data_IF_405670606053
#
_entry.id   IF_405670606053
#
_cell.length_a   1.000
_cell.length_b   1.000
_cell.length_c   1.000
_cell.angle_alpha   90.00
_cell.angle_beta   90.00
_cell.angle_gamma   90.00
#
_symmetry.space_group_name_H-M   'P 1'
#
loop_
_entity.id
_entity.type
_entity.pdbx_description
1 polymer ?
#
# COMPACT_ATOMS: atom_id res chain seq x y z
N UNK A 1 -10.07 -42.27 67.77
CA UNK A 1 -9.92 -41.44 68.97
C UNK A 1 -9.19 -40.61 67.49
N UNK A 2 -9.79 -39.38 67.11
CA UNK A 2 -9.11 -38.56 65.84
C UNK A 2 -7.45 -37.95 65.82
N UNK A 3 -7.26 -37.86 64.63
CA UNK A 3 -5.90 -36.92 63.93
C UNK A 3 -6.64 -36.67 62.89
N UNK A 4 -7.72 -35.00 63.05
CA UNK A 4 -7.71 -34.45 61.70
C UNK A 4 -6.00 -34.08 61.24
N UNK A 5 -5.81 -33.99 59.93
CA UNK A 5 -5.15 -33.75 58.91
C UNK A 5 -5.51 -32.09 58.10
N UNK A 6 -5.33 -31.20 58.57
CA UNK A 6 -5.71 -30.33 57.82
C UNK A 6 -3.81 -29.34 57.76
N UNK A 7 -3.39 -29.88 56.78
CA UNK A 7 -2.13 -29.16 56.72
C UNK A 7 -2.75 -28.42 55.09
N UNK A 8 -3.19 -27.12 56.24
CA UNK A 8 -2.90 -26.01 54.88
C UNK A 8 -1.74 -25.10 54.50
N UNK A 9 -1.75 -25.62 52.86
CA UNK A 9 -0.80 -24.43 52.26
C UNK A 9 -0.53 -23.25 52.83
N UNK A 10 0.25 -22.95 53.60
CA UNK A 10 0.29 -21.22 53.50
C UNK A 10 1.49 -20.98 52.45
N UNK A 11 0.90 -20.66 51.58
CA UNK A 11 1.78 -20.36 50.27
C UNK A 11 2.03 -18.85 51.02
N UNK A 12 3.28 -18.27 51.10
CA UNK A 12 3.52 -17.06 51.54
C UNK A 12 3.17 -16.02 50.67
N UNK A 13 2.12 -14.90 51.49
CA UNK A 13 1.67 -14.24 50.93
C UNK A 13 2.85 -12.85 50.69
N UNK A 14 3.78 -13.23 51.77
CA UNK A 14 5.27 -12.52 51.27
C UNK A 14 5.77 -12.51 49.69
N UNK A 15 5.62 -13.43 49.40
CA UNK A 15 6.22 -14.24 48.11
C UNK A 15 5.56 -13.57 47.10
N UNK A 16 4.13 -13.69 46.72
CA UNK A 16 3.34 -13.50 45.98
C UNK A 16 3.58 -11.99 45.87
N UNK A 17 3.33 -11.12 46.85
CA UNK A 17 3.18 -9.56 46.79
C UNK A 17 4.67 -8.98 46.64
N UNK A 18 5.60 -9.87 46.79
CA UNK A 18 7.56 -9.21 46.76
C UNK A 18 7.60 -9.24 45.06
N UNK A 19 6.75 -10.82 44.57
CA UNK A 19 6.91 -10.92 42.93
C UNK A 19 6.27 -9.84 42.08
N UNK A 20 4.84 -9.74 42.83
CA UNK A 20 3.83 -8.15 42.36
C UNK A 20 4.99 -6.80 42.05
N UNK A 21 5.17 -6.83 43.13
CA UNK A 21 6.09 -5.55 43.37
C UNK A 21 7.17 -5.44 42.30
N UNK A 22 7.88 -6.57 42.51
CA UNK A 22 9.14 -6.74 41.27
C UNK A 22 8.88 -6.78 39.83
N UNK A 23 7.60 -7.00 39.53
CA UNK A 23 6.94 -7.18 38.23
C UNK A 23 6.73 -5.48 37.88
N UNK A 24 5.80 -4.89 38.94
CA UNK A 24 5.34 -3.56 39.00
C UNK A 24 6.32 -2.40 38.52
N UNK A 25 7.85 -2.82 39.58
CA UNK A 25 8.24 -1.73 39.29
C UNK A 25 9.68 -2.02 38.02
N UNK A 26 9.63 -3.41 37.60
CA UNK A 26 10.08 -3.48 36.12
C UNK A 26 8.96 -3.06 35.20
N UNK A 27 7.96 -3.07 34.88
CA UNK A 27 7.30 -2.43 34.13
C UNK A 27 7.32 -0.81 33.92
N UNK A 28 7.12 -0.44 35.76
CA UNK A 28 7.34 0.79 35.38
C UNK A 28 8.55 1.56 34.05
N UNK A 29 10.20 0.68 34.73
CA UNK A 29 11.11 1.20 34.37
C UNK A 29 10.99 1.34 32.66
N UNK A 30 10.93 0.15 32.42
CA UNK A 30 10.11 -0.02 31.03
C UNK A 30 9.65 0.80 29.92
N UNK A 31 8.55 1.17 30.84
CA UNK A 31 7.49 2.44 30.34
C UNK A 31 8.45 3.80 30.82
N UNK A 32 9.64 4.06 31.69
CA UNK A 32 10.13 5.13 31.67
C UNK A 32 11.11 5.26 30.61
N UNK A 33 11.82 4.09 30.04
CA UNK A 33 12.54 3.83 28.99
C UNK A 33 11.84 3.98 28.14
N UNK A 34 10.67 3.55 27.49
CA UNK A 34 9.52 3.89 26.42
C UNK A 34 9.85 5.45 25.90
N UNK A 35 9.73 6.05 27.44
CA UNK A 35 8.91 7.63 26.88
C UNK A 35 10.75 8.08 26.53
N UNK A 36 11.15 8.01 27.09
CA UNK A 36 12.81 8.77 26.96
C UNK A 36 12.83 8.80 25.44
N UNK A 37 12.64 7.15 25.25
CA UNK A 37 12.98 6.85 23.60
C UNK A 37 12.39 7.96 22.68
N UNK A 38 10.63 8.09 23.11
CA UNK A 38 9.82 8.52 22.05
C UNK A 38 10.38 10.01 22.18
N UNK A 39 10.81 10.62 23.59
CA UNK A 39 11.32 12.06 23.76
C UNK A 39 13.04 12.05 22.97
N UNK A 40 13.69 11.29 23.10
CA UNK A 40 15.01 11.59 22.76
C UNK A 40 14.72 11.49 21.38
N UNK A 41 14.27 10.72 21.00
CA UNK A 41 14.06 10.55 18.83
C UNK A 41 13.73 11.26 18.70
N UNK A 42 12.51 12.17 19.01
CA UNK A 42 11.73 13.51 18.62
C UNK A 42 10.45 12.31 17.64
N UNK A 43 10.36 11.50 17.76
CA UNK A 43 9.52 10.31 16.99
C UNK A 43 8.04 11.04 16.60
N UNK A 44 7.60 11.74 17.59
CA UNK A 44 5.87 12.06 17.51
C UNK A 44 5.78 13.75 17.16
N UNK A 45 6.48 14.78 17.63
CA UNK A 45 7.01 15.59 17.83
C UNK A 45 8.82 16.19 17.35
N UNK A 46 8.52 17.83 16.64
CA UNK A 46 9.59 17.86 16.17
C UNK A 46 10.83 18.45 17.36
N UNK A 47 10.18 18.96 18.36
CA UNK A 47 10.93 19.65 19.47
C UNK A 47 10.42 19.09 20.97
N UNK A 48 11.01 18.98 22.00
CA UNK A 48 10.67 18.45 22.86
C UNK A 48 9.50 19.27 23.79
N UNK A 49 9.80 20.55 23.27
CA UNK A 49 8.36 21.68 24.28
C UNK A 49 7.20 21.07 23.71
N UNK A 50 7.19 20.83 22.34
CA UNK A 50 5.77 20.45 21.58
C UNK A 50 5.49 19.30 21.88
N UNK A 51 6.10 18.00 22.62
CA UNK A 51 5.76 17.15 23.51
C UNK A 51 4.99 17.51 24.74
N UNK A 52 5.94 18.48 25.69
CA UNK A 52 5.63 18.87 27.01
C UNK A 52 4.32 19.24 26.72
N UNK A 53 3.94 20.48 25.93
CA UNK A 53 2.99 20.94 25.88
C UNK A 53 1.31 20.57 25.32
N UNK A 54 1.85 19.53 24.78
CA UNK A 54 0.53 18.48 24.16
C UNK A 54 0.08 17.87 25.44
N UNK A 55 1.17 17.18 25.92
CA UNK A 55 0.23 16.52 27.77
C UNK A 55 0.11 17.40 28.86
N UNK A 56 0.26 18.57 28.13
CA UNK A 56 -0.39 19.39 29.29
C UNK A 56 0.58 20.07 30.01
N UNK A 57 2.13 19.79 30.04
CA UNK A 57 2.91 19.96 30.96
C UNK A 57 4.03 21.05 30.58
N UNK A 58 4.90 21.86 30.92
CA UNK A 58 5.80 22.40 31.41
C UNK A 58 7.08 22.41 31.55
N UNK A 59 7.64 21.46 30.39
CA UNK A 59 9.22 20.72 30.44
C UNK A 59 10.11 21.41 30.48
N UNK A 60 10.97 21.59 31.16
CA UNK A 60 12.47 22.35 30.92
C UNK A 60 13.22 21.29 30.41
N UNK A 61 14.20 21.32 29.91
CA UNK A 61 15.18 20.79 28.40
C UNK A 61 16.26 20.08 29.51
N UNK A 62 16.04 20.02 31.24
CA UNK A 62 17.32 19.43 31.36
C UNK A 62 16.51 17.77 32.20
N UNK A 63 14.64 17.83 32.29
CA UNK A 63 14.11 16.76 32.67
C UNK A 63 13.93 15.73 32.04
N UNK A 64 14.68 14.48 32.34
CA UNK A 64 13.92 12.96 31.26
C UNK A 64 12.57 12.56 31.49
N UNK A 65 11.94 12.60 30.53
CA UNK A 65 10.61 12.72 29.59
C UNK A 65 9.98 11.52 30.48
N UNK A 66 10.47 10.39 31.16
CA UNK A 66 10.24 9.20 31.90
C UNK A 66 9.90 9.44 32.96
N UNK A 67 10.45 10.63 33.52
CA UNK A 67 9.81 10.87 34.63
C UNK A 67 8.88 11.97 34.85
N UNK A 68 7.87 12.01 33.84
CA UNK A 68 6.50 12.60 34.03
C UNK A 68 5.58 12.26 35.04
N UNK A 69 4.82 12.96 35.61
CA UNK A 69 4.34 12.56 36.86
C UNK A 69 5.14 12.08 38.06
N UNK A 70 6.11 12.28 38.03
CA UNK A 70 7.19 11.94 39.14
C UNK A 70 7.68 11.16 39.89
N UNK A 71 6.58 10.46 41.13
CA UNK A 71 6.19 9.07 41.61
C UNK A 71 5.41 8.40 41.11
N UNK A 72 4.38 9.28 40.35
CA UNK A 72 3.22 8.40 39.66
C UNK A 72 3.62 7.90 38.32
N UNK A 73 3.82 6.26 38.81
CA UNK A 73 3.69 5.29 37.79
C UNK A 73 2.48 4.97 36.55
N UNK A 74 1.37 4.98 37.67
CA UNK A 74 -0.17 5.47 36.87
C UNK A 74 0.00 6.08 35.69
N UNK A 75 0.32 7.48 35.68
CA UNK A 75 0.18 8.70 35.20
C UNK A 75 1.32 8.67 34.04
N UNK A 76 2.22 7.78 34.61
CA UNK A 76 3.31 7.45 33.22
C UNK A 76 2.44 6.54 32.30
N UNK A 77 2.34 4.85 32.62
CA UNK A 77 1.55 4.29 31.84
C UNK A 77 0.41 5.03 30.86
N UNK A 78 -0.33 6.06 31.32
CA UNK A 78 -1.43 6.77 31.03
C UNK A 78 -1.06 7.79 29.87
N UNK A 79 -0.40 8.39 29.77
CA UNK A 79 0.64 9.25 29.01
C UNK A 79 1.16 8.37 27.72
N UNK A 80 2.21 7.20 28.13
CA UNK A 80 2.31 6.49 26.74
C UNK A 80 1.22 5.77 25.97
N UNK A 81 0.20 5.39 26.71
CA UNK A 81 -0.77 4.75 25.80
C UNK A 81 -1.80 5.73 25.29
N UNK A 82 -1.82 7.03 25.80
CA UNK A 82 -2.94 7.94 25.26
C UNK A 82 -1.87 8.34 23.77
N UNK A 83 -0.47 8.75 24.36
CA UNK A 83 0.34 8.90 23.09
C UNK A 83 0.35 7.75 21.95
N UNK A 84 0.26 6.54 22.23
CA UNK A 84 0.48 5.26 21.11
C UNK A 84 -0.85 5.31 20.83
N UNK A 85 -2.16 5.55 21.27
CA UNK A 85 -3.39 5.55 20.59
C UNK A 85 -3.76 6.99 19.94
N UNK A 86 -3.61 7.62 19.88
CA UNK A 86 -3.58 9.11 19.36
C UNK A 86 -2.56 8.64 17.86
N UNK A 87 -1.46 8.18 17.89
CA UNK A 87 -0.59 7.61 17.06
C UNK A 87 -1.15 6.95 16.34
N UNK A 88 -1.77 5.50 16.76
CA UNK A 88 -2.10 4.70 16.00
C UNK A 88 -3.73 5.41 15.00
N UNK A 89 -4.22 6.26 15.57
CA UNK A 89 -5.16 6.52 15.04
C UNK A 89 -5.34 7.64 14.13
N UNK A 90 -4.00 8.44 14.33
CA UNK A 90 -3.88 9.10 12.96
C UNK A 90 -2.46 8.82 11.93
N UNK A 91 -1.81 7.64 12.30
CA UNK A 91 -0.85 6.74 11.21
C UNK A 91 -1.01 5.24 10.90
N UNK A 92 -1.97 4.51 11.88
CA UNK A 92 -2.05 3.46 12.35
C UNK A 92 -0.92 2.91 12.69
N UNK A 93 0.33 3.00 13.30
CA UNK A 93 1.31 2.23 13.62
C UNK A 93 1.25 2.21 14.97
N UNK A 94 1.43 1.02 15.71
CA UNK A 94 1.53 0.82 16.71
C UNK A 94 3.05 1.60 17.54
N UNK A 95 3.17 1.94 18.45
CA UNK A 95 4.04 3.23 18.94
C UNK A 95 5.17 1.52 19.73
N UNK A 96 4.88 0.58 20.18
CA UNK A 96 5.35 -0.21 20.75
C UNK A 96 6.39 -0.91 19.83
N UNK A 97 5.67 -1.19 18.68
CA UNK A 97 6.07 -2.22 17.42
C UNK A 97 7.07 -1.22 17.03
N UNK A 98 7.09 -0.17 16.71
CA UNK A 98 8.06 1.07 16.12
C UNK A 98 9.59 1.08 17.08
N UNK A 99 9.42 1.29 18.52
CA UNK A 99 10.52 1.26 18.86
C UNK A 99 11.08 -0.10 18.78
N UNK A 100 10.36 -1.26 18.82
CA UNK A 100 11.26 -2.55 18.66
C UNK A 100 12.06 -2.93 17.54
N UNK A 101 11.70 -2.37 16.55
CA UNK A 101 11.80 -2.01 15.48
C UNK A 101 13.25 -1.06 15.12
N UNK A 102 13.17 -0.10 15.85
CA UNK A 102 14.41 0.87 15.88
C UNK A 102 15.16 0.70 17.05
N UNK A 103 15.31 -0.23 17.83
CA UNK A 103 16.46 -0.98 18.79
C UNK A 103 16.43 -1.99 17.98
N UNK A 104 15.97 -3.13 17.10
CA UNK A 104 16.85 -3.65 15.99
C UNK A 104 17.22 -3.11 15.16
N UNK A 105 17.27 -1.88 14.08
CA UNK A 105 17.61 -1.41 13.30
C UNK A 105 18.90 -0.57 13.88
N UNK A 106 19.24 -0.32 14.91
CA UNK A 106 20.20 0.27 15.96
C UNK A 106 21.20 -0.43 16.12
N UNK A 107 20.78 -1.68 16.16
CA UNK A 107 22.00 -3.17 16.25
C UNK A 107 22.32 -3.83 15.27
N UNK A 108 21.72 -2.89 14.15
CA UNK A 108 22.04 -3.42 12.87
C UNK A 108 22.78 -2.60 12.43
N UNK A 109 22.74 -1.47 12.57
CA UNK A 109 23.90 -0.06 12.58
C UNK A 109 25.28 -0.67 13.31
N UNK A 110 25.09 -0.83 14.61
CA UNK A 110 26.40 -1.12 15.67
C UNK A 110 27.13 -2.17 14.76
N UNK A 111 26.53 -3.22 14.99
CA UNK A 111 27.12 -4.28 14.36
C UNK A 111 27.69 -4.57 13.68
N UNK A 112 27.12 -4.43 12.16
CA UNK A 112 27.68 -4.16 10.51
C UNK A 112 28.00 -2.94 10.23
N UNK A 113 27.85 -1.68 10.84
CA UNK A 113 29.02 -0.79 10.64
C UNK A 113 28.67 -0.18 9.01
N UNK A 114 27.87 -0.13 8.66
CA UNK A 114 27.44 -0.02 7.22
C UNK A 114 28.15 1.22 6.46
N UNK A 115 28.28 2.38 7.33
CA UNK A 115 28.45 3.36 7.32
C UNK A 115 29.70 3.87 7.97
N UNK A 116 30.61 4.57 7.15
CA UNK A 116 31.61 5.36 8.52
C UNK A 116 31.10 6.91 8.41
N UNK A 117 31.50 7.38 9.46
CA UNK A 117 30.60 8.69 10.26
C UNK A 117 30.74 9.60 8.81
N UNK A 118 31.92 9.90 8.12
CA UNK A 118 32.43 10.64 6.92
C UNK A 118 31.90 10.33 5.56
N UNK A 119 30.79 9.50 5.57
CA UNK A 119 30.85 8.46 3.86
C UNK A 119 30.04 9.89 3.53
N UNK A 120 30.18 10.20 2.09
CA UNK A 120 29.53 10.98 0.96
C UNK A 120 28.16 10.65 1.37
N UNK A 121 27.20 11.61 0.44
CA UNK A 121 25.99 11.21 0.19
C UNK A 121 25.30 10.25 -0.63
N UNK A 122 26.17 10.01 -1.71
CA UNK A 122 26.63 9.19 -2.93
C UNK A 122 27.02 7.77 -2.50
N UNK A 123 27.44 7.38 -1.47
CA UNK A 123 28.27 5.94 -0.95
C UNK A 123 26.31 5.61 0.10
N UNK A 124 25.96 6.39 0.79
CA UNK A 124 24.78 6.08 1.71
C UNK A 124 23.71 5.78 0.90
N UNK A 125 23.50 6.64 -0.66
CA UNK A 125 22.29 6.19 -1.26
C UNK A 125 22.57 5.16 -2.09
N UNK A 126 23.85 4.79 -2.55
CA UNK A 126 24.03 3.23 -3.46
C UNK A 126 24.15 2.51 -2.43
N UNK A 127 24.17 2.48 -0.76
CA UNK A 127 24.17 1.17 0.02
C UNK A 127 22.84 1.15 0.06
N UNK A 128 22.10 2.04 0.33
CA UNK A 128 20.12 2.14 0.53
C UNK A 128 19.48 1.55 -0.79
N UNK A 129 19.77 2.11 -2.01
CA UNK A 129 19.37 1.09 -2.84
C UNK A 129 20.53 -0.43 -2.95
N UNK A 130 21.22 -0.76 -2.85
CA UNK A 130 22.05 -2.26 -3.02
C UNK A 130 20.45 -2.89 -1.86
N UNK A 131 20.67 -2.44 -0.62
CA UNK A 131 19.32 -3.44 0.42
C UNK A 131 18.11 -3.18 -0.34
N UNK A 132 17.59 -2.55 -0.88
CA UNK A 132 16.28 -2.05 -1.37
C UNK A 132 15.88 -3.19 -2.39
N UNK A 133 17.54 -3.24 -3.42
CA UNK A 133 17.11 -4.15 -4.69
C UNK A 133 17.13 -5.60 -3.95
N UNK A 134 17.74 -6.14 -2.87
CA UNK A 134 17.72 -7.74 -2.58
C UNK A 134 16.66 -7.28 -1.57
N UNK A 135 16.33 -6.86 -0.80
CA UNK A 135 14.63 -6.95 0.09
C UNK A 135 13.81 -7.03 -0.73
N UNK A 136 13.73 -5.97 -1.54
CA UNK A 136 11.96 -5.16 -1.90
C UNK A 136 12.14 -6.07 -3.34
N UNK A 137 12.94 -5.89 -4.04
CA UNK A 137 13.03 -6.51 -5.46
C UNK A 137 13.68 -8.01 -5.53
N UNK A 138 14.38 -9.03 -4.61
CA UNK A 138 14.75 -9.93 -4.34
C UNK A 138 15.85 -10.07 -5.49
N UNK A 139 16.66 -9.59 -5.83
CA UNK A 139 17.91 -9.07 -6.49
C UNK A 139 18.60 -10.59 -5.43
N UNK A 140 19.68 -11.26 -6.53
CA UNK A 140 20.60 -12.11 -6.01
C UNK A 140 21.81 -11.43 -5.29
N UNK A 141 22.08 -11.87 -4.16
CA UNK A 141 23.24 -11.54 -3.33
C UNK A 141 24.79 -12.33 -3.69
N UNK A 142 25.11 -11.50 -4.36
CA UNK A 142 26.37 -11.79 -5.27
C UNK A 142 27.62 -11.84 -4.42
N UNK A 143 28.65 -12.17 -4.65
CA UNK A 143 29.91 -11.95 -3.96
C UNK A 143 31.14 -10.93 -4.00
N UNK A 144 30.28 -10.31 -4.76
CA UNK A 144 30.48 -8.22 -4.98
C UNK A 144 30.36 -7.62 -3.49
N UNK A 145 29.80 -8.37 -2.80
CA UNK A 145 29.22 -7.70 -1.78
C UNK A 145 29.88 -8.20 -0.48
N UNK A 146 30.42 -7.73 0.70
CA UNK A 146 31.84 -7.75 1.76
C UNK A 146 30.69 -8.69 2.28
N UNK A 147 31.77 -9.38 3.09
CA UNK A 147 30.92 -10.74 4.12
C UNK A 147 30.20 -9.86 5.11
N UNK A 148 30.20 -9.11 6.12
CA UNK A 148 28.93 -7.86 6.50
C UNK A 148 28.15 -7.77 6.38
N UNK A 149 27.94 -7.09 4.76
CA UNK A 149 27.02 -6.74 3.61
C UNK A 149 25.79 -7.80 3.82
N UNK A 150 26.52 -8.94 3.18
CA UNK A 150 25.65 -9.88 3.03
C UNK A 150 24.80 -10.68 4.20
N UNK A 151 25.75 -10.54 4.90
CA UNK A 151 24.83 -10.97 6.80
C UNK A 151 23.88 -10.05 6.71
N UNK A 152 24.08 -8.48 6.32
CA UNK A 152 23.10 -7.72 6.94
C UNK A 152 21.82 -7.79 6.21
N UNK A 153 22.02 -8.36 4.85
CA UNK A 153 21.13 -8.63 3.41
C UNK A 153 19.99 -9.67 4.06
N UNK A 154 20.61 -10.66 4.36
CA UNK A 154 20.01 -12.08 4.54
C UNK A 154 18.93 -11.57 5.76
N UNK A 155 19.82 -11.08 6.95
CA UNK A 155 19.00 -10.73 8.14
C UNK A 155 17.83 -9.72 7.82
N UNK A 156 17.80 -8.50 7.10
CA UNK A 156 16.99 -7.97 6.68
C UNK A 156 15.80 -8.79 5.99
N UNK A 157 16.13 -9.75 5.17
CA UNK A 157 14.95 -10.15 4.35
C UNK A 157 14.18 -11.22 5.92
N UNK A 158 14.37 -11.35 6.20
CA UNK A 158 13.71 -11.93 7.67
C UNK A 158 12.80 -10.97 7.97
N UNK A 159 13.45 -9.81 8.58
CA UNK A 159 12.84 -8.81 9.32
C UNK A 159 12.02 -7.93 8.89
N UNK A 160 10.90 -7.27 9.67
CA UNK A 160 9.74 -6.56 9.02
C UNK A 160 9.49 -5.55 8.34
N UNK A 161 9.07 -5.15 7.86
CA UNK A 161 9.49 -3.87 6.76
C UNK A 161 9.45 -2.15 7.59
N UNK A 162 9.15 -2.22 8.96
CA UNK A 162 9.09 -0.68 9.41
C UNK A 162 10.83 -1.31 10.34
N UNK A 163 11.01 -2.17 10.37
CA UNK A 163 12.84 -2.22 10.81
C UNK A 163 13.56 -1.49 9.76
N UNK A 164 13.02 -2.20 8.27
CA UNK A 164 13.84 -1.98 6.80
C UNK A 164 13.52 -0.32 6.30
N UNK A 165 12.49 0.13 7.06
CA UNK A 165 12.06 1.70 7.03
C UNK A 165 13.37 2.44 7.92
N UNK A 166 13.08 1.75 9.29
CA UNK A 166 13.96 3.01 10.01
C UNK A 166 15.29 2.80 9.70
N UNK A 167 16.10 1.35 9.66
CA UNK A 167 17.54 0.84 8.62
C UNK A 167 17.80 2.04 7.72
N UNK A 168 16.93 2.21 6.83
CA UNK A 168 17.37 3.20 5.39
C UNK A 168 17.10 4.23 6.10
N UNK A 169 16.39 4.82 6.53
CA UNK A 169 16.45 6.28 7.19
C UNK A 169 17.27 6.72 8.40
N UNK A 170 18.01 5.98 9.00
CA UNK A 170 19.46 6.06 9.45
C UNK A 170 20.34 6.31 8.74
N UNK A 171 20.62 5.33 8.01
CA UNK A 171 21.63 5.72 6.90
C UNK A 171 21.55 6.72 5.89
N UNK A 172 20.23 7.04 5.39
CA UNK A 172 20.33 8.70 4.74
C UNK A 172 20.42 9.47 5.37
N UNK A 173 20.86 9.34 6.73
CA UNK A 173 21.30 10.04 7.77
C UNK A 173 20.03 11.00 8.61
N UNK A 174 18.38 10.81 8.29
CA UNK A 174 17.21 11.36 8.21
C UNK A 174 16.68 11.11 10.15
N UNK A 175 17.31 10.10 10.26
CA UNK A 175 16.99 8.79 11.74
C UNK A 175 18.36 9.51 12.75
N UNK A 176 18.29 9.69 14.09
CA UNK A 176 19.13 9.45 14.88
C UNK A 176 19.80 7.53 14.43
N UNK A 177 20.89 7.36 14.68
CA UNK A 177 21.63 6.09 14.86
C UNK A 177 21.43 5.40 15.74
N UNK A 178 21.14 6.01 16.89
CA UNK A 178 20.91 5.35 18.53
C UNK A 178 20.16 6.39 19.16
N UNK A 179 19.11 5.88 20.13
CA UNK A 179 18.44 6.16 21.85
C UNK A 179 19.14 7.21 22.37
N UNK A 180 20.30 6.99 22.65
CA UNK A 180 21.37 7.92 23.24
C UNK A 180 22.12 9.06 22.47
N UNK A 181 21.37 9.50 21.16
CA UNK A 181 21.46 10.39 20.62
C UNK A 181 21.53 11.54 21.71
N UNK A 182 21.85 12.76 21.08
CA UNK A 182 22.18 14.22 21.60
C UNK A 182 21.49 15.05 20.64
N UNK A 183 20.89 15.17 19.49
CA UNK A 183 20.76 15.53 18.45
C UNK A 183 20.09 16.69 18.32
N UNK A 184 19.01 16.88 19.82
CA UNK A 184 18.04 17.86 20.01
C UNK A 184 17.07 17.96 19.50
N UNK A 185 16.58 18.57 19.44
CA UNK A 185 15.07 19.01 18.50
C UNK A 185 15.50 18.61 16.58
N UNK A 186 14.10 18.04 16.25
CA UNK A 186 14.06 17.78 14.97
C UNK A 186 14.11 19.16 13.81
N UNK A 187 15.13 19.62 13.01
CA UNK A 187 14.59 20.42 12.13
C UNK A 187 14.90 20.16 11.10
N UNK A 188 14.36 21.16 9.79
CA UNK A 188 14.44 20.78 8.85
C UNK A 188 13.91 19.65 8.30
N UNK A 189 13.03 19.66 8.94
CA UNK A 189 11.72 18.46 8.37
C UNK A 189 11.77 17.75 6.80
N UNK A 190 11.00 19.30 6.56
CA UNK A 190 10.66 19.69 5.30
C UNK A 190 11.84 18.74 4.14
N UNK A 191 12.98 19.23 4.55
CA UNK A 191 14.26 18.92 3.28
C UNK A 191 14.83 17.45 3.52
N UNK A 192 14.16 17.13 4.98
CA UNK A 192 14.32 15.69 5.23
C UNK A 192 13.52 14.24 4.42
N UNK A 193 11.87 14.94 4.54
CA UNK A 193 11.27 14.37 3.75
C UNK A 193 11.72 14.45 2.06
N UNK A 194 11.56 15.35 1.48
CA UNK A 194 12.39 15.80 0.18
C UNK A 194 13.55 14.58 -0.17
N UNK A 195 14.59 14.81 0.76
CA UNK A 195 15.47 13.72 0.45
C UNK A 195 15.22 12.41 0.56
N UNK A 196 14.41 11.91 1.40
CA UNK A 196 14.02 10.67 1.26
C UNK A 196 12.68 10.46 0.18
N UNK A 197 11.63 11.07 -0.41
CA UNK A 197 11.23 11.02 -1.83
C UNK A 197 11.90 11.27 -2.58
N UNK A 198 13.09 11.94 -2.86
CA UNK A 198 14.02 11.63 -4.46
C UNK A 198 14.46 10.77 -4.57
N UNK A 199 14.93 9.83 -2.88
CA UNK A 199 16.00 8.87 -3.21
C UNK A 199 14.54 7.75 -3.51
N UNK A 200 13.45 7.49 -3.23
CA UNK A 200 12.66 6.54 -3.47
C UNK A 200 12.33 6.90 -5.42
N UNK A 201 12.12 8.18 -5.79
CA UNK A 201 11.79 8.67 -7.08
C UNK A 201 12.87 8.03 -7.80
N UNK A 202 14.16 8.31 -7.45
CA UNK A 202 15.03 7.57 -7.56
C UNK A 202 15.24 5.72 -8.43
N UNK A 203 14.55 5.09 -7.07
CA UNK A 203 14.52 3.61 -7.03
C UNK A 203 13.63 3.36 -8.21
N UNK A 204 12.48 4.10 -8.21
CA UNK A 204 11.16 3.63 -9.08
C UNK A 204 11.52 3.89 -10.14
N UNK A 205 12.21 4.67 -10.72
CA UNK A 205 13.03 4.94 -12.06
C UNK A 205 13.65 4.27 -12.15
N UNK A 206 14.49 3.13 -11.65
CA UNK A 206 15.10 1.99 -12.08
C UNK A 206 14.98 0.87 -12.19
N UNK A 207 13.73 0.54 -10.91
CA UNK A 207 13.75 -1.48 -10.86
C UNK A 207 12.06 -1.23 -11.30
N UNK A 208 11.08 -0.54 -11.34
CA UNK A 208 9.51 -0.79 -11.39
C UNK A 208 9.19 0.53 -12.82
N UNK A 209 8.28 -0.69 -13.13
CA UNK A 209 7.07 -0.12 -14.15
C UNK A 209 6.45 1.52 -14.10
N UNK A 210 6.11 1.61 -12.82
CA UNK A 210 5.91 3.20 -12.44
C UNK A 210 6.44 3.92 -11.81
N UNK A 211 7.05 4.91 -11.99
CA UNK A 211 7.53 6.00 -11.94
C UNK A 211 7.03 6.70 -10.08
N UNK A 212 5.51 6.49 -10.63
CA UNK A 212 4.99 7.44 -9.14
C UNK A 212 3.72 6.32 -9.08
N UNK A 213 4.14 5.66 -8.23
CA UNK A 213 3.24 5.16 -7.04
C UNK A 213 2.26 5.16 -6.39
N UNK A 214 1.08 4.55 -6.17
CA UNK A 214 -0.14 5.18 -4.74
C UNK A 214 0.65 5.41 -4.08
N UNK A 215 1.37 5.36 -2.99
CA UNK A 215 2.20 5.64 -1.91
C UNK A 215 3.27 6.60 -2.11
N UNK A 216 3.99 6.44 -3.16
CA UNK A 216 4.67 7.96 -3.45
C UNK A 216 3.98 8.97 -3.66
N UNK A 217 2.73 9.35 -4.41
CA UNK A 217 1.77 10.45 -4.60
C UNK A 217 1.27 10.70 -3.74
N UNK A 218 0.92 9.64 -2.15
CA UNK A 218 0.71 10.26 -1.27
C UNK A 218 1.60 11.17 -0.45
N UNK A 219 3.08 10.52 -0.55
CA UNK A 219 4.22 11.32 0.02
C UNK A 219 4.20 12.27 -0.63
N UNK A 220 4.00 12.76 -1.67
CA UNK A 220 4.29 14.09 -2.56
C UNK A 220 3.69 15.40 -2.18
N UNK A 221 2.38 14.58 -2.06
CA UNK A 221 1.10 15.57 -0.82
C UNK A 221 1.69 15.88 0.17
N UNK A 222 1.72 14.92 0.89
CA UNK A 222 2.34 15.64 1.99
C UNK A 222 3.40 16.36 2.73
N UNK A 223 4.48 16.42 1.56
CA UNK A 223 5.74 17.52 1.42
C UNK A 223 4.70 18.38 0.58
N UNK A 224 3.79 18.83 0.48
CA UNK A 224 3.11 19.96 -0.42
C UNK A 224 2.38 20.51 0.71
N UNK A 225 1.52 19.76 1.40
CA UNK A 225 0.51 20.43 2.67
C UNK A 225 1.92 20.62 3.80
N UNK A 226 0.79 21.67 4.52
CA UNK A 226 1.78 22.21 5.81
C UNK A 226 3.20 21.57 6.68
N UNK A 227 4.41 22.25 6.81
CA UNK A 227 5.17 21.61 7.45
C UNK A 227 4.93 21.35 8.67
N UNK A 228 3.66 22.23 9.48
CA UNK A 228 3.67 21.70 10.77
C UNK A 228 3.02 20.18 10.92
N UNK A 229 3.30 19.40 9.92
CA UNK A 229 2.65 18.01 10.61
C UNK A 229 3.88 16.68 10.05
N UNK A 230 5.12 17.33 9.66
CA UNK A 230 6.02 16.53 9.41
C UNK A 230 7.06 16.26 10.00
N UNK A 231 6.12 14.90 10.88
CA UNK A 231 7.29 14.60 12.26
C UNK A 231 7.85 13.04 11.89
N UNK A 232 8.85 12.67 12.75
CA UNK A 232 10.00 11.40 11.95
C UNK A 232 8.53 10.34 12.06
N UNK A 233 7.91 9.68 12.88
CA UNK A 233 7.03 8.31 12.88
C UNK A 233 6.05 8.68 11.64
N UNK A 234 5.79 9.82 11.09
CA UNK A 234 4.91 10.15 9.71
C UNK A 234 5.57 9.83 8.33
N UNK A 235 7.35 9.99 9.03
CA UNK A 235 7.96 9.69 7.49
C UNK A 235 8.42 8.30 7.69
N UNK A 236 8.68 7.59 8.84
CA UNK A 236 8.78 6.06 8.89
C UNK A 236 7.49 5.14 7.84
N UNK A 237 6.40 5.94 8.40
CA UNK A 237 4.77 5.92 7.64
C UNK A 237 5.28 5.36 6.43
N UNK A 238 5.28 6.76 5.99
CA UNK A 238 5.43 6.64 4.44
C UNK A 238 6.48 5.93 3.61
N UNK A 239 7.49 5.44 4.43
CA UNK A 239 8.95 4.96 4.33
C UNK A 239 8.05 3.32 3.96
N UNK A 240 8.14 3.05 5.38
CA UNK A 240 7.10 1.70 5.10
C UNK A 240 6.39 1.57 4.19
N UNK A 241 5.41 2.43 3.80
CA UNK A 241 4.27 2.35 2.96
C UNK A 241 4.74 2.44 1.09
N UNK A 242 6.03 2.96 1.50
CA UNK A 242 6.55 2.95 -0.25
C UNK A 242 7.17 1.86 -0.33
N UNK A 243 8.15 1.07 0.62
CA UNK A 243 8.71 -0.01 0.77
C UNK A 243 7.55 -1.51 0.32
N UNK A 244 6.25 -1.56 1.02
CA UNK A 244 5.49 -2.66 0.82
C UNK A 244 5.21 -2.52 -0.30
N UNK A 245 4.61 -1.00 -0.76
CA UNK A 245 3.78 -1.39 -2.58
C UNK A 245 5.01 -1.56 -3.36
N UNK A 246 6.31 -1.56 -3.37
CA UNK A 246 7.26 -1.71 -3.99
C UNK A 246 7.37 -3.05 -4.29
N UNK A 247 7.19 -4.03 -2.87
CA UNK A 247 7.38 -5.69 -2.79
C UNK A 247 6.56 -6.16 -3.36
N UNK A 248 5.55 -5.55 -3.58
CA UNK A 248 4.29 -5.68 -3.94
C UNK A 248 4.08 -5.87 -5.65
N UNK A 249 4.66 -4.84 -5.96
CA UNK A 249 5.01 -4.64 -7.90
C UNK A 249 5.97 -5.40 -8.24
N UNK A 250 6.84 -6.06 -7.51
CA UNK A 250 8.07 -6.73 -7.97
C UNK A 250 7.90 -8.11 -7.54
N UNK A 251 7.06 -8.84 -7.26
CA UNK A 251 6.73 -10.32 -7.61
C UNK A 251 5.45 -10.48 -7.83
N UNK A 252 5.29 -11.12 -8.96
CA UNK A 252 4.17 -12.02 -9.00
C UNK A 252 3.02 -13.02 -8.39
N UNK A 253 4.19 -13.39 -7.10
CA UNK A 253 2.96 -13.86 -6.01
C UNK A 253 2.56 -13.00 -5.27
N UNK A 254 3.52 -11.74 -5.04
CA UNK A 254 2.80 -11.00 -4.31
C UNK A 254 2.39 -9.96 -4.74
N UNK A 255 1.84 -9.97 -5.78
CA UNK A 255 1.11 -8.90 -6.90
C UNK A 255 -0.47 -9.97 -6.95
N UNK A 256 -0.02 -11.75 -6.85
CA UNK A 256 -1.69 -12.37 -6.98
C UNK A 256 -2.01 -12.30 -5.06
N UNK A 257 -1.33 -12.40 -3.72
CA UNK A 257 -1.20 -12.72 -2.95
C UNK A 257 -1.83 -10.96 -2.25
N UNK A 258 -1.34 -9.93 -2.84
CA UNK A 258 -1.68 -8.29 -2.69
C UNK A 258 -3.50 -8.46 -3.46
N UNK A 259 -3.17 -8.94 -4.56
CA UNK A 259 -4.28 -8.77 -5.50
C UNK A 259 -5.20 -9.29 -4.50
N UNK A 260 -5.51 -11.00 -3.81
CA UNK A 260 -6.41 -11.94 -2.90
C UNK A 260 -6.66 -10.48 -1.63
N UNK A 261 -5.49 -9.88 -1.06
CA UNK A 261 -5.50 -8.96 0.24
C UNK A 261 -6.60 -7.98 -0.12
N UNK A 262 -6.01 -7.18 -1.33
CA UNK A 262 -6.27 -5.55 -1.78
C UNK A 262 -8.31 -6.28 -2.37
N UNK A 263 -8.27 -7.54 -2.89
CA UNK A 263 -9.66 -7.92 -3.03
C UNK A 263 -10.32 -7.60 -1.52
N UNK A 264 -9.83 -7.90 -0.57
CA UNK A 264 -10.56 -7.57 1.19
C UNK A 264 -10.77 -6.16 0.71
N UNK A 265 -9.98 -5.08 0.56
CA UNK A 265 -10.06 -3.72 0.29
C UNK A 265 -10.69 -3.13 -0.22
N UNK A 266 -11.44 -3.89 -1.45
CA UNK A 266 -12.13 -3.78 -2.76
C UNK A 266 -13.56 -3.67 -2.46
N UNK A 267 -14.12 -2.32 -2.72
CA UNK A 267 -15.42 -2.27 -2.38
C UNK A 267 -15.89 -2.91 -3.61
N UNK A 268 -17.26 -3.82 -3.81
CA UNK A 268 -17.94 -3.85 -4.64
C UNK A 268 -19.66 -3.07 -4.35
N UNK A 269 -19.65 -2.18 -4.49
CA UNK A 269 -21.24 -1.60 -5.05
C UNK A 269 -21.80 -1.98 -6.03
N UNK A 270 -23.23 -1.77 -5.83
CA UNK A 270 -23.91 -2.61 -7.19
C UNK A 270 -23.80 -1.27 -8.17
N UNK A 271 -23.15 -1.46 -8.77
CA UNK A 271 -23.33 -0.13 -9.75
C UNK A 271 -24.01 -0.34 -11.16
N UNK A 272 -24.34 -1.81 -11.81
CA UNK A 272 -24.75 -2.21 -12.68
C UNK A 272 -25.66 -1.43 -13.60
N UNK A 273 -25.75 -0.95 -14.79
CA UNK A 273 -26.61 -0.56 -15.30
C UNK A 273 -26.16 0.81 -15.97
N UNK A 274 -27.59 2.21 -16.32
CA UNK A 274 -26.95 3.31 -16.82
C UNK A 274 -26.35 4.02 -15.56
N UNK A 275 -25.77 5.50 -16.14
CA UNK A 275 -25.42 6.27 -15.98
C UNK A 275 -25.51 7.44 -16.35
N UNK A 276 -25.62 8.68 -16.13
CA UNK A 276 -25.43 10.01 -16.33
C UNK A 276 -24.74 10.83 -16.20
N UNK A 277 -23.69 11.60 -17.41
CA UNK A 277 -23.13 12.70 -17.01
C UNK A 277 -23.82 13.88 -16.40
N UNK A 278 -23.07 14.75 -15.51
CA UNK A 278 -23.60 15.73 -15.53
C UNK A 278 -23.37 16.65 -17.29
N UNK A 279 -23.13 16.03 -18.47
CA UNK A 279 -23.47 16.78 -19.75
C UNK A 279 -24.38 16.07 -20.16
N UNK A 280 -25.26 15.21 -19.53
CA UNK A 280 -26.15 14.40 -20.69
C UNK A 280 -27.08 15.31 -21.05
N UNK A 281 -27.87 15.27 -21.63
CA UNK A 281 -29.17 15.80 -22.37
C UNK A 281 -29.95 14.96 -23.62
N UNK A 282 -30.78 14.97 -23.38
CA UNK A 282 -31.80 14.14 -25.08
C UNK A 282 -31.24 14.07 -25.94
N UNK A 283 -30.34 15.62 -26.59
CA UNK A 283 -30.24 16.13 -27.75
C UNK A 283 -28.66 16.00 -27.97
N UNK A 284 -28.15 15.76 -26.72
CA UNK A 284 -26.56 15.49 -26.95
C UNK A 284 -26.36 14.26 -25.24
N UNK A 285 -26.18 13.32 -26.16
CA UNK A 285 -26.49 12.11 -24.93
C UNK A 285 -25.10 11.70 -24.75
N UNK A 286 -25.02 12.20 -23.16
CA UNK A 286 -23.70 11.68 -22.79
C UNK A 286 -23.87 10.79 -21.29
N UNK A 287 -23.22 9.27 -21.49
CA UNK A 287 -23.85 8.26 -20.08
C UNK A 287 -22.91 7.53 -20.56
N UNK A 288 -22.80 6.25 -19.60
CA UNK A 288 -22.31 5.15 -18.98
C UNK A 288 -23.05 4.21 -18.64
N UNK A 289 -22.37 3.22 -19.30
CA UNK A 289 -22.92 1.59 -19.13
C UNK A 289 -21.59 1.14 -18.18
N UNK A 290 -22.26 0.58 -16.50
CA UNK A 290 -21.31 -0.32 -15.93
C UNK A 290 -22.17 -1.54 -16.00
N UNK A 291 -20.63 -2.56 -16.10
CA UNK A 291 -20.95 -3.36 -15.73
C UNK A 291 -19.94 -4.43 -14.82
N UNK A 292 -20.45 -5.10 -13.92
CA UNK A 292 -19.91 -6.06 -13.07
C UNK A 292 -19.44 -7.13 -13.35
N UNK A 293 -17.39 -6.76 -13.70
CA UNK A 293 -16.51 -8.13 -13.76
C UNK A 293 -16.58 -8.78 -12.69
N UNK A 294 -16.02 -9.96 -12.87
CA UNK A 294 -15.12 -11.26 -11.67
C UNK A 294 -14.56 -10.16 -10.66
N UNK A 295 -14.20 -9.21 -11.05
CA UNK A 295 -12.97 -8.64 -9.58
C UNK A 295 -12.95 -7.25 -9.81
N UNK A 296 -13.71 -6.54 -10.71
CA UNK A 296 -13.62 -5.25 -11.31
C UNK A 296 -14.94 -4.55 -11.88
N UNK A 297 -14.96 -3.54 -12.49
CA UNK A 297 -16.15 -3.05 -13.59
C UNK A 297 -15.94 -2.51 -14.84
N UNK A 298 -16.62 -2.87 -15.88
CA UNK A 298 -16.21 -2.02 -16.87
C UNK A 298 -17.00 -1.23 -17.41
N UNK A 299 -16.65 -0.04 -17.13
CA UNK A 299 -17.22 1.02 -17.89
C UNK A 299 -17.41 1.85 -19.45
N UNK A 300 -18.31 1.75 -19.59
CA UNK A 300 -18.54 2.05 -21.15
C UNK A 300 -18.93 3.50 -21.45
N UNK A 301 -18.51 4.50 -21.55
CA UNK A 301 -18.77 5.89 -22.07
C UNK A 301 -19.27 5.62 -23.12
N UNK A 302 -20.38 6.38 -23.51
CA UNK A 302 -21.09 7.03 -24.49
C UNK A 302 -20.91 8.12 -24.43
N UNK A 303 -20.18 9.15 -25.50
CA UNK A 303 -20.70 10.46 -25.58
C UNK A 303 -20.95 10.85 -27.13
N UNK A 304 -21.82 12.21 -27.34
CA UNK A 304 -21.69 12.78 -28.90
C UNK A 304 -20.80 13.95 -28.89
N UNK A 305 -19.45 13.42 -30.55
CA UNK A 305 -18.85 15.05 -29.98
C UNK A 305 -19.52 16.25 -30.79
N UNK A 306 -19.67 17.61 -30.46
CA UNK A 306 -19.69 18.76 -30.66
C UNK A 306 -19.78 18.56 -32.84
N UNK A 307 -20.88 18.77 -33.15
CA UNK A 307 -20.81 18.96 -34.64
C UNK A 307 -21.38 17.19 -35.42
N UNK A 308 -21.17 16.18 -34.12
CA UNK A 308 -21.74 15.01 -35.03
C UNK A 308 -23.09 14.25 -34.64
N UNK A 309 -23.90 15.11 -35.46
CA UNK A 309 -25.12 14.80 -34.94
C UNK A 309 -25.60 12.94 -35.55
N UNK A 310 -26.34 12.57 -34.46
CA UNK A 310 -26.88 10.77 -34.82
C UNK A 310 -25.20 10.04 -34.62
N UNK A 311 -24.16 10.48 -34.01
CA UNK A 311 -23.07 9.46 -33.95
C UNK A 311 -22.38 9.85 -32.61
N UNK A 312 -22.23 8.46 -32.00
CA UNK A 312 -21.89 8.42 -30.71
C UNK A 312 -20.58 7.61 -30.74
N UNK A 313 -19.26 8.09 -30.17
CA UNK A 313 -18.09 7.64 -29.35
C UNK A 313 -18.36 6.47 -28.38
N UNK A 314 -17.85 5.62 -28.47
CA UNK A 314 -17.37 4.91 -27.17
C UNK A 314 -16.23 4.86 -26.96
N UNK A 315 -16.22 4.70 -25.75
CA UNK A 315 -14.34 4.43 -24.61
C UNK A 315 -15.01 3.31 -23.56
N UNK A 316 -13.91 2.27 -23.30
CA UNK A 316 -14.46 1.56 -22.72
C UNK A 316 -13.05 1.57 -21.35
N UNK A 317 -12.96 1.73 -20.37
CA UNK A 317 -12.56 1.45 -19.40
C UNK A 317 -12.55 0.37 -18.37
N UNK A 318 -11.63 -0.37 -17.47
CA UNK A 318 -11.39 -0.96 -16.84
C UNK A 318 -11.44 -0.61 -14.99
N UNK A 319 -12.37 -1.08 -13.73
CA UNK A 319 -12.36 0.37 -13.05
C UNK A 319 -12.58 -0.90 -11.87
N UNK A 320 -11.88 -0.65 -10.74
CA UNK A 320 -11.56 -1.19 -9.58
C UNK A 320 -11.67 0.22 -8.48
N UNK A 321 -12.12 -0.33 -7.71
CA UNK A 321 -12.38 0.65 -6.32
C UNK A 321 -11.95 0.09 -5.26
N UNK A 322 -11.33 1.01 -4.27
CA UNK A 322 -10.28 0.41 -3.08
C UNK A 322 -10.58 1.35 -2.08
N UNK A 323 -10.81 1.24 -0.89
CA UNK A 323 -10.97 1.73 0.31
C UNK A 323 -9.53 1.18 1.65
N UNK A 324 -8.42 1.63 1.56
CA UNK A 324 -7.73 1.68 2.76
C UNK A 324 -7.20 3.15 3.08
N UNK A 325 -7.67 3.67 4.21
CA UNK A 325 -7.29 5.06 4.42
C UNK A 325 -8.08 6.40 4.16
N UNK A 326 -7.94 5.85 2.44
CA UNK A 326 -8.09 6.74 1.26
C UNK A 326 -8.84 6.24 0.26
N UNK A 327 -10.17 6.68 0.14
CA UNK A 327 -10.61 5.96 -1.00
C UNK A 327 -10.59 6.41 -2.17
N UNK A 328 -9.73 5.35 -3.16
CA UNK A 328 -9.60 5.75 -4.57
C UNK A 328 -9.67 4.49 -5.79
N UNK A 329 -10.25 5.10 -7.01
CA UNK A 329 -10.61 3.91 -7.85
C UNK A 329 -9.28 3.80 -8.76
N UNK A 330 -8.60 2.42 -9.19
CA UNK A 330 -7.83 2.07 -10.47
C UNK A 330 -8.45 2.23 -11.91
N UNK A 331 -8.49 2.90 -12.33
CA UNK A 331 -9.19 3.20 -13.93
C UNK A 331 -7.83 2.86 -14.94
N UNK A 332 -7.85 1.58 -15.67
CA UNK A 332 -7.20 1.37 -16.66
C UNK A 332 -7.49 1.67 -18.01
N UNK A 333 -6.96 2.21 -18.48
CA UNK A 333 -6.81 2.39 -19.77
C UNK A 333 -6.76 0.58 -20.96
N UNK A 334 -7.61 0.66 -22.32
CA UNK A 334 -7.19 -0.65 -22.90
C UNK A 334 -5.89 -1.23 -23.36
N UNK A 335 -5.35 0.04 -23.14
CA UNK A 335 -3.69 -0.14 -23.81
C UNK A 335 -3.01 -0.89 -22.51
N UNK A 336 -3.48 -0.80 -21.96
CA UNK A 336 -2.78 -1.59 -20.39
C UNK A 336 -2.82 -2.87 -20.61
N UNK A 337 -4.17 -3.62 -20.68
CA UNK A 337 -4.09 -4.42 -21.16
C UNK A 337 -3.16 -5.42 -22.46
N UNK A 338 -2.92 -4.69 -23.61
CA UNK A 338 -1.65 -4.57 -24.53
C UNK A 338 -0.53 -4.96 -24.22
N UNK A 339 -0.43 -3.77 -23.41
CA UNK A 339 1.14 -4.06 -22.81
C UNK A 339 1.56 -5.37 -22.01
N UNK A 340 0.75 -5.34 -21.49
CA UNK A 340 0.76 -6.93 -20.90
C UNK A 340 0.93 -8.57 -21.39
N UNK A 341 0.17 -8.06 -22.46
CA UNK A 341 -0.05 -9.34 -23.29
C UNK A 341 1.31 -9.53 -24.11
N UNK A 342 1.73 -8.04 -24.61
CA UNK A 342 3.49 -8.01 -25.23
C UNK A 342 4.22 -8.36 -24.16
N UNK A 343 3.92 -8.53 -22.96
CA UNK A 343 5.02 -8.48 -21.95
C UNK A 343 5.95 -7.30 -22.10
N UNK A 344 5.61 -5.49 -22.48
CA UNK A 344 6.20 -4.85 -22.10
C UNK A 344 5.75 -3.83 -20.98
N UNK A 345 6.46 -2.78 -20.34
CA UNK A 345 6.62 -1.98 -19.50
C UNK A 345 4.66 -1.02 -19.60
N UNK A 346 4.21 -1.15 -18.19
CA UNK A 346 2.88 -0.51 -18.23
C UNK A 346 3.24 0.97 -18.35
N UNK A 347 2.45 1.83 -19.23
CA UNK A 347 2.39 3.54 -19.12
C UNK A 347 1.92 3.79 -18.11
N UNK A 348 2.56 5.04 -17.31
CA UNK A 348 1.63 5.92 -16.98
C UNK A 348 0.74 6.65 -17.57
N UNK A 349 0.51 7.09 -18.56
CA UNK A 349 -0.37 7.23 -19.28
C UNK A 349 -1.57 6.40 -19.76
N UNK A 350 -1.31 5.12 -19.17
CA UNK A 350 -2.33 3.93 -19.35
C UNK A 350 -3.31 3.69 -18.35
N UNK A 351 -2.91 4.53 -17.15
CA UNK A 351 -3.47 4.12 -15.96
C UNK A 351 -3.53 5.68 -15.23
N UNK A 352 -4.96 5.45 -14.04
CA UNK A 352 -5.33 6.82 -13.38
C UNK A 352 -5.27 6.12 -12.54
N UNK A 353 -5.60 7.30 -11.22
CA UNK A 353 -6.02 6.69 -9.74
C UNK A 353 -6.50 7.78 -8.73
N UNK A 354 -8.51 8.18 -9.70
CA UNK A 354 -8.97 9.10 -9.11
C UNK A 354 -9.46 8.99 -7.61
N UNK A 355 -9.66 9.75 -6.85
CA UNK A 355 -10.59 9.76 -5.60
C UNK A 355 -11.94 9.24 -6.29
N UNK A 356 -12.46 8.68 -5.38
CA UNK A 356 -14.40 8.11 -5.61
C UNK A 356 -15.08 8.77 -4.18
N UNK A 357 -15.97 9.44 -4.69
CA UNK A 357 -17.39 9.06 -3.41
C UNK A 357 -18.86 8.64 -4.07
N UNK A 358 -18.85 7.63 -3.21
CA UNK A 358 -20.59 7.26 -3.54
C UNK A 358 -21.65 7.66 -2.90
N UNK A 359 -22.74 7.91 -3.33
CA UNK A 359 -23.90 8.36 -2.21
C UNK A 359 -25.15 7.52 -2.52
N UNK A 360 -25.52 7.34 -1.18
CA UNK A 360 -26.71 6.25 -1.62
C UNK A 360 -26.23 4.87 -0.82
N UNK A 361 -24.93 4.64 -0.33
CA UNK A 361 -25.21 3.21 0.58
C UNK A 361 -24.37 2.36 -0.74
N UNK A 362 -25.20 0.97 -0.36
CA UNK A 362 -24.85 0.05 -1.27
C UNK A 362 -25.06 -0.33 -2.49
N UNK A 363 -26.48 0.88 -2.92
CA UNK A 363 -26.80 1.14 -4.31
C UNK A 363 -26.64 2.50 -4.43
N UNK A 364 -25.16 2.81 -4.84
CA UNK A 364 -25.21 3.97 -5.41
C UNK A 364 -26.40 4.95 -6.27
N UNK A 365 -26.26 6.53 -5.93
CA UNK A 365 -27.14 6.92 -7.20
C UNK A 365 -26.56 7.96 -7.88
N UNK A 366 -24.88 8.49 -6.98
CA UNK A 366 -24.51 8.83 -7.50
C UNK A 366 -22.85 8.68 -7.36
N UNK A 367 -21.88 8.95 -7.94
CA UNK A 367 -20.66 8.88 -8.15
C UNK A 367 -19.62 9.50 -8.71
N UNK A 368 -19.05 10.39 -7.73
CA UNK A 368 -17.94 11.81 -8.31
C UNK A 368 -16.80 10.82 -8.55
N UNK A 369 -15.78 11.16 -9.31
CA UNK A 369 -14.38 10.88 -9.86
C UNK A 369 -13.63 12.39 -9.56
N UNK A 370 -13.13 12.50 -8.72
CA UNK A 370 -12.32 13.79 -8.37
C UNK A 370 -10.40 12.95 -8.79
N UNK A 371 -10.12 13.75 -9.14
CA UNK A 371 -8.10 13.91 -9.74
C UNK A 371 -7.49 13.72 -8.58
N UNK A 372 -6.88 12.65 -8.40
CA UNK A 372 -5.52 12.63 -7.21
C UNK A 372 -4.46 11.76 -7.77
N UNK A 373 -4.29 10.71 -8.51
CA UNK A 373 -2.93 10.09 -8.75
C UNK A 373 -2.93 10.15 -10.31
N UNK A 374 -1.71 10.11 -11.02
CA UNK A 374 -1.58 10.17 -12.91
C UNK A 374 -2.85 10.70 -13.02
N UNK A 375 -2.90 11.66 -13.30
CA UNK A 375 -4.27 12.89 -14.41
C UNK A 375 -3.82 12.26 -15.47
N UNK A 376 -4.57 11.71 -16.41
CA UNK A 376 -4.59 11.62 -17.82
C UNK A 376 -5.76 12.71 -18.60
N UNK A 377 -5.88 12.65 -19.72
CA UNK A 377 -6.63 13.32 -20.74
C UNK A 377 -7.54 12.63 -20.97
N UNK A 378 -7.52 11.14 -20.91
CA UNK A 378 -8.91 10.20 -21.38
C UNK A 378 -9.98 10.03 -20.38
N UNK A 379 -9.73 10.22 -18.79
CA UNK A 379 -10.01 10.44 -17.61
C UNK A 379 -10.03 11.29 -16.82
N UNK A 380 -11.44 12.27 -17.48
CA UNK A 380 -11.41 13.65 -16.15
C UNK A 380 -12.14 12.95 -15.09
N UNK A 381 -11.81 14.13 -13.94
CA UNK A 381 -13.09 14.63 -13.15
C UNK A 381 -14.47 14.65 -13.71
N UNK A 382 -15.64 13.86 -13.29
CA UNK A 382 -16.64 13.76 -13.47
C UNK A 382 -18.07 13.61 -12.26
N UNK A 383 -18.84 13.58 -12.63
CA UNK A 383 -20.25 13.17 -11.81
C UNK A 383 -20.66 12.20 -12.74
N UNK A 384 -21.43 11.09 -12.09
CA UNK A 384 -22.18 10.36 -12.70
C UNK A 384 -23.49 10.16 -11.62
N UNK A 385 -24.57 10.13 -12.14
CA UNK A 385 -26.13 10.11 -11.71
C UNK A 385 -26.36 9.00 -12.61
N UNK A 386 -27.05 7.55 -11.66
CA UNK A 386 -27.55 6.55 -11.82
C UNK A 386 -28.83 7.11 -12.50
N UNK A 387 -29.23 6.62 -14.17
CA UNK A 387 -29.93 6.55 -14.99
C UNK A 387 -31.11 5.73 -14.02
N UNK A 388 -32.59 6.34 -14.43
CA UNK A 388 -33.71 5.45 -13.56
C UNK A 388 -34.33 4.57 -14.47
N UNK A 389 -34.76 3.53 -13.96
CA UNK A 389 -35.38 2.23 -14.25
C UNK A 389 -35.76 2.42 -15.83
N UNK A 390 -36.73 2.95 -15.86
CA UNK A 390 -37.13 3.30 -17.18
C UNK A 390 -36.54 4.39 -18.28
N UNK A 391 -35.08 4.80 -18.29
CA UNK A 391 -34.46 5.29 -18.89
C UNK A 391 -33.78 4.17 -20.04
N UNK A 392 -34.10 4.44 -21.83
CA UNK A 392 -33.80 3.63 -22.74
C UNK A 392 -32.18 4.34 -23.17
N UNK A 393 -31.43 3.62 -23.44
CA UNK A 393 -30.39 3.92 -24.24
C UNK A 393 -30.30 4.96 -25.48
N UNK A 394 -29.84 6.14 -25.70
CA UNK A 394 -30.07 5.95 -27.34
C UNK A 394 -29.22 4.98 -28.99
N UNK A 395 -28.20 4.73 -28.09
CA UNK A 395 -27.81 3.26 -28.99
C UNK A 395 -29.28 2.30 -29.66
N UNK A 396 -30.06 2.52 -28.81
CA UNK A 396 -31.16 1.53 -29.28
C UNK A 396 -31.89 2.41 -30.32
N UNK A 397 -31.59 3.05 -29.88
CA UNK A 397 -32.77 4.12 -31.48
C UNK A 397 -32.06 4.02 -32.78
N UNK A 398 -30.81 3.45 -32.62
CA UNK A 398 -30.57 3.53 -34.35
C UNK A 398 -29.16 4.34 -34.90
N UNK A 399 -28.74 5.40 -33.71
CA UNK A 399 -27.10 5.99 -33.76
C UNK A 399 -26.30 4.81 -34.01
N UNK A 400 -25.46 5.63 -34.95
CA UNK A 400 -24.03 4.92 -35.54
C UNK A 400 -22.88 5.12 -34.15
N UNK A 401 -22.80 3.95 -33.19
CA UNK A 401 -21.33 3.83 -32.60
C UNK A 401 -20.13 3.91 -32.97
N UNK A 402 -18.81 4.66 -32.93
CA UNK A 402 -17.58 4.56 -33.21
C UNK A 402 -16.58 3.85 -31.98
N UNK A 403 -16.38 2.81 -32.06
CA UNK A 403 -15.17 2.86 -30.64
C UNK A 403 -13.90 3.34 -30.64
N UNK A 404 -13.64 4.26 -30.13
CA UNK A 404 -12.51 5.17 -30.07
C UNK A 404 -11.22 4.37 -29.67
N UNK A 405 -11.82 3.20 -29.45
CA UNK A 405 -10.33 2.54 -28.53
C UNK A 405 -10.24 0.94 -29.42
N UNK A 406 -11.06 0.80 -30.56
CA UNK A 406 -11.18 -0.41 -31.48
C UNK A 406 -9.81 -1.20 -31.54
N UNK A 407 -8.94 -0.46 -31.83
CA UNK A 407 -7.31 -1.43 -32.00
C UNK A 407 -7.21 -1.66 -30.41
N UNK A 408 -7.65 -1.70 -29.63
CA UNK A 408 -7.46 -2.54 -27.74
C UNK A 408 -8.41 -3.30 -27.41
N UNK A 409 -9.64 -3.43 -28.58
CA UNK A 409 -10.40 -4.18 -27.96
C UNK A 409 -10.07 -5.54 -28.17
N UNK A 410 -10.83 -5.84 -26.58
CA UNK A 410 -10.28 -7.58 -26.73
C UNK A 410 -11.48 -8.66 -25.87
N UNK A 411 -11.82 -9.80 -26.46
CA UNK A 411 -12.32 -10.50 -25.45
C UNK A 411 -12.17 -11.38 -24.67
N UNK A 412 -12.62 -11.02 -23.53
CA UNK A 412 -12.28 -12.34 -22.16
C UNK A 412 -13.20 -13.58 -22.14
N UNK A 413 -13.12 -15.04 -22.23
CA UNK A 413 -13.52 -15.94 -21.95
C UNK A 413 -13.51 -16.33 -20.99
N UNK A 414 -14.62 -16.27 -19.92
CA UNK A 414 -14.07 -17.58 -18.55
C UNK A 414 -14.10 -18.71 -19.16
N UNK A 415 -13.54 -19.61 -18.43
CA UNK A 415 -12.62 -21.48 -19.14
C UNK A 415 -12.23 -21.87 -18.04
N UNK A 416 -12.07 -21.64 -17.01
CA UNK A 416 -11.64 -22.43 -16.21
C UNK A 416 -12.39 -23.79 -15.88
N UNK A 417 -11.69 -24.56 -16.09
CA UNK A 417 -12.59 -26.33 -16.24
C UNK A 417 -11.97 -27.16 -14.82
N UNK A 418 -10.73 -27.11 -14.61
CA UNK A 418 -10.29 -27.50 -13.17
C UNK A 418 -8.64 -27.35 -12.89
N UNK A 419 -8.87 -27.33 -12.05
CA UNK A 419 -7.22 -26.94 -10.57
C UNK A 419 -7.36 -28.15 -10.08
N UNK A 420 -5.86 -28.66 -10.33
CA UNK A 420 -4.93 -29.70 -9.79
C UNK A 420 -4.15 -29.35 -9.17
N UNK A 421 -3.27 -30.57 -7.91
CA UNK A 421 -1.78 -30.22 -7.81
C UNK A 421 -0.98 -30.07 -8.80
N UNK A 422 -0.69 -30.56 -9.94
CA UNK A 422 -0.04 -30.43 -11.14
C UNK A 422 -0.24 -29.56 -12.52
N UNK A 423 -1.42 -29.53 -12.33
CA UNK A 423 -2.09 -28.29 -13.63
C UNK A 423 -3.23 -27.79 -13.56
N UNK A 424 -3.60 -26.61 -13.81
CA UNK A 424 -4.69 -26.23 -14.30
C UNK A 424 -5.08 -26.21 -15.68
N UNK A 425 -6.47 -27.04 -16.24
CA UNK A 425 -7.31 -26.96 -17.21
C UNK A 425 -8.34 -25.67 -17.62
N UNK A 426 -7.98 -25.25 -18.33
CA UNK A 426 -8.59 -23.91 -18.92
C UNK A 426 -9.52 -24.46 -20.92
N UNK A 427 -10.68 -23.93 -20.59
CA UNK A 427 -11.48 -24.44 -21.89
C UNK A 427 -11.77 -23.15 -22.42
N UNK A 428 -11.46 -23.25 -23.71
CA UNK A 428 -11.86 -22.27 -24.75
C UNK A 428 -13.51 -22.38 -25.03
N UNK A 429 -13.73 -21.18 -26.11
CA UNK A 429 -14.97 -20.84 -26.29
C UNK A 429 -15.68 -21.73 -27.41
N UNK A 430 -14.71 -22.94 -27.75
CA UNK A 430 -14.85 -23.54 -29.12
C UNK A 430 -14.70 -25.04 -28.43
N UNK A 431 -14.75 -25.19 -26.61
CA UNK A 431 -14.74 -26.47 -26.06
C UNK A 431 -13.29 -27.36 -26.48
N UNK A 432 -12.10 -26.44 -26.96
CA UNK A 432 -10.70 -27.15 -26.33
C UNK A 432 -10.48 -27.05 -25.31
N UNK A 433 -9.87 -27.54 -24.61
CA UNK A 433 -9.16 -27.64 -23.14
C UNK A 433 -7.45 -27.52 -23.14
N UNK A 434 -7.31 -26.60 -22.77
CA UNK A 434 -5.56 -26.00 -22.42
C UNK A 434 -5.19 -26.36 -21.15
N UNK A 435 -3.74 -26.90 -20.84
CA UNK A 435 -3.15 -27.38 -19.79
C UNK A 435 -1.98 -26.52 -19.76
N UNK A 436 -2.42 -26.10 -18.04
CA UNK A 436 -0.76 -25.02 -17.41
C UNK A 436 -0.47 -26.10 -16.57
N UNK A 437 0.96 -26.11 -16.64
CA UNK A 437 1.50 -26.82 -15.37
C UNK A 437 1.70 -25.55 -14.21
N UNK A 438 1.77 -26.67 -13.36
CA UNK A 438 1.84 -25.47 -12.03
C UNK A 438 3.29 -25.50 -11.40
N UNK A 439 3.87 -26.86 -12.22
CA UNK A 439 5.42 -26.69 -11.71
C UNK A 439 6.61 -25.47 -12.88
N UNK A 440 5.86 -25.02 -13.94
CA UNK A 440 6.23 -24.31 -14.63
C UNK A 440 5.91 -23.06 -14.26
N UNK A 441 4.75 -22.53 -13.36
CA UNK A 441 4.27 -21.30 -12.84
C UNK A 441 3.93 -22.01 -11.11
N UNK A 442 5.27 -21.36 -10.24
CA UNK A 442 4.61 -21.66 -8.93
C UNK A 442 3.17 -20.79 -8.16
N UNK A 443 2.84 -19.64 -8.96
CA UNK A 443 2.05 -19.07 -8.70
C UNK A 443 0.52 -19.47 -9.09
N UNK A 444 0.44 -20.57 -9.91
CA UNK A 444 -0.55 -20.83 -10.30
C UNK A 444 -1.24 -21.86 -8.45
N UNK A 445 -0.17 -22.16 -7.90
CA UNK A 445 -0.62 -23.16 -6.36
C UNK A 445 -2.08 -22.26 -5.87
N UNK A 446 -2.11 -21.18 -6.22
CA UNK A 446 -3.39 -20.24 -5.12
C UNK A 446 -4.17 -20.23 -5.99
N UNK A 447 -3.99 -20.36 -6.97
CA UNK A 447 -5.31 -19.96 -8.01
C UNK A 447 -6.94 -20.88 -7.42
N UNK A 448 -7.84 -19.99 -7.02
CA UNK A 448 -9.12 -21.04 -6.71
C UNK A 448 -10.33 -20.61 -7.66
N UNK A 449 -11.54 -21.49 -7.37
CA UNK A 449 -12.23 -21.79 -8.45
C UNK A 449 -13.10 -20.44 -8.94
N UNK A 450 -13.19 -18.85 -7.81
CA UNK A 450 -13.31 -17.90 -7.84
C UNK A 450 -12.17 -16.79 -9.23
N UNK A 451 -11.45 -17.66 -9.28
CA UNK A 451 -10.26 -16.55 -10.25
C UNK A 451 -11.26 -16.43 -11.41
N UNK A 452 -10.53 -14.99 -11.93
CA UNK A 452 -10.81 -14.90 -13.56
C UNK A 452 -9.68 -15.64 -14.12
N UNK A 453 -9.89 -16.93 -14.91
CA UNK A 453 -9.41 -17.87 -15.61
C UNK A 453 -10.27 -18.02 -16.72
N UNK A 454 -9.46 -17.96 -17.88
CA UNK A 454 -10.24 -17.48 -19.33
C UNK A 454 -8.82 -17.60 -20.29
N UNK A 455 -10.10 -17.65 -21.63
CA UNK A 455 -9.05 -17.68 -22.79
C UNK A 455 -9.70 -15.56 -23.09
N UNK A 456 -8.36 -15.07 -22.94
CA UNK A 456 -8.62 -13.52 -24.00
C UNK A 456 -7.76 -13.22 -25.14
N UNK A 457 -8.82 -13.05 -26.45
CA UNK A 457 -8.30 -12.98 -27.56
C UNK A 457 -7.94 -11.25 -27.80
N UNK A 458 -6.95 -11.09 -28.53
CA UNK A 458 -7.10 -9.63 -29.00
C UNK A 458 -6.13 -10.10 -30.14
N UNK A 459 -6.64 -8.97 -31.65
CA UNK A 459 -5.94 -9.16 -33.01
C UNK A 459 -5.99 -10.50 -33.51
N UNK A 460 -6.63 -11.46 -33.01
CA UNK A 460 -6.36 -12.73 -33.99
C UNK A 460 -5.45 -13.24 -33.39
N UNK A 461 -4.62 -12.84 -32.11
CA UNK A 461 -4.14 -13.82 -30.92
C UNK A 461 -4.95 -14.49 -29.77
N UNK A 462 -4.52 -15.38 -29.38
CA UNK A 462 -5.17 -15.97 -28.41
C UNK A 462 -4.24 -16.32 -27.27
N UNK A 463 -4.97 -16.57 -25.81
CA UNK A 463 -3.88 -16.25 -24.82
C UNK A 463 -4.70 -17.04 -23.65
N UNK A 464 -3.86 -18.13 -22.66
CA UNK A 464 -4.79 -18.59 -21.19
C UNK A 464 -4.08 -17.80 -20.34
N UNK A 465 -5.68 -16.83 -19.72
CA UNK A 465 -5.05 -15.40 -18.87
C UNK A 465 -5.58 -16.13 -17.60
N UNK A 466 -4.77 -15.94 -16.45
CA UNK A 466 -4.92 -15.84 -14.92
C UNK A 466 -4.86 -14.52 -14.52
N UNK A 467 -6.25 -13.86 -15.15
CA UNK A 467 -6.44 -12.11 -14.90
C UNK A 467 -6.25 -11.39 -13.57
N UNK A 468 -6.58 -12.70 -12.82
CA UNK A 468 -6.00 -12.37 -11.11
C UNK A 468 -4.11 -12.25 -11.01
N UNK A 469 -3.54 -12.76 -11.72
CA UNK A 469 -2.18 -12.82 -11.31
C UNK A 469 -1.26 -12.21 -12.66
N UNK A 470 -2.09 -11.31 -13.57
CA UNK A 470 -1.59 -10.74 -15.19
C UNK A 470 -0.94 -11.51 -15.57
N UNK A 471 -1.35 -13.05 -15.44
CA UNK A 471 -0.42 -14.11 -16.29
C UNK A 471 -1.18 -14.01 -17.68
N UNK A 472 -0.44 -13.67 -18.89
CA UNK A 472 -1.12 -14.28 -19.75
C UNK A 472 0.32 -15.39 -20.69
N UNK A 473 -0.61 -16.19 -21.01
CA UNK A 473 0.42 -17.61 -22.03
C UNK A 473 -0.14 -17.69 -22.86
N UNK A 474 0.64 -17.44 -24.58
CA UNK A 474 -0.05 -17.46 -25.37
C UNK A 474 -0.27 -18.89 -26.04
N UNK A 475 -1.08 -18.68 -26.70
CA UNK A 475 -1.68 -19.98 -27.30
C UNK A 475 -0.93 -20.61 -28.85
N UNK A 476 0.42 -21.09 -28.88
CA UNK A 476 0.42 -21.38 -30.30
C UNK A 476 -0.61 -22.36 -31.00
N UNK A 477 -0.87 -21.31 -32.18
CA UNK A 477 -1.79 -22.37 -33.04
C UNK A 477 -1.29 -23.83 -33.53
#
# INVERSE_FOLDING_TARGET
>A
MNRDDKTVKMIDKRDETQTIMSKATAEDEAIKAKLNAVYRLRLLYNSGEELWKHIGKSGSGNNSFGRVGGKDAFLRRAVFHELEREWYDETGIILNGLLDAYAQAAKFMERYNPLHEDEEEGVRIEYCEQIINVCVFDDEITDKHGAKMRELLLRLQEEDTYCLAVLLLMLLGVLPLSFDTRQGDAKQMKGKYEQVYNFFLRVCHRNILFVQTPRMTLFHKALKESEEKLTRIRLVKFTADVLCNLSILASAEQIAENGRRVQWDQLYPNLDGYWLSEQHSEQCPDYWQVEELATSYQFCHYFQKEGEAGKLHQQEFTVSFYSNGEDYACVQHPRSVLQWLNNEKLSKDDITYPHFVFWGGEKPTKIAFESFMMDVSWFRPMQLTRAKDDWNPPIEKGMKVTNDFEAYSYTFYLGLEAITPDFISVKDENGKSYRVSVSEHEELRNCTLNDAIGIITWADKRYIAFDHLMLYLPIEE
#
